data_IF_132506527548
#
_entry.id   IF_132506527548
#
_cell.length_a   1.000
_cell.length_b   1.000
_cell.length_c   1.000
_cell.angle_alpha   90.00
_cell.angle_beta   90.00
_cell.angle_gamma   90.00
#
_symmetry.space_group_name_H-M   'P 1'
#
loop_
_entity.id
_entity.type
_entity.pdbx_description
1 polymer ?
#
# COMPACT_ATOMS: atom_id res chain seq x y z
N UNK A 1 3.90 -33.88 16.22
CA UNK A 1 3.98 -32.42 15.53
C UNK A 1 4.96 -32.08 15.62
N UNK A 2 6.04 -31.33 15.41
CA UNK A 2 7.20 -30.41 15.45
C UNK A 2 6.73 -29.23 15.17
N UNK A 3 7.31 -27.87 14.56
CA UNK A 3 7.20 -26.82 14.67
C UNK A 3 7.09 -26.65 13.14
N UNK A 4 8.01 -27.42 12.79
CA UNK A 4 8.17 -27.06 11.02
C UNK A 4 7.11 -27.37 10.00
N UNK A 5 6.52 -28.42 10.77
CA UNK A 5 5.24 -29.50 10.08
C UNK A 5 3.95 -28.09 10.61
N UNK A 6 3.98 -27.61 11.34
CA UNK A 6 2.85 -26.70 10.99
C UNK A 6 2.72 -25.52 10.36
N UNK A 7 4.04 -25.03 10.77
CA UNK A 7 4.65 -24.00 9.81
C UNK A 7 4.20 -24.18 8.04
N UNK A 8 4.82 -25.52 7.82
CA UNK A 8 4.43 -25.92 6.41
C UNK A 8 3.38 -25.71 5.74
N UNK A 9 2.60 -26.73 7.13
CA UNK A 9 0.85 -27.27 6.56
C UNK A 9 -0.07 -26.03 6.47
N UNK A 10 0.19 -25.22 7.81
CA UNK A 10 -0.55 -23.91 8.06
C UNK A 10 -0.31 -22.72 8.27
N UNK A 11 1.29 -22.34 7.48
CA UNK A 11 1.88 -21.17 7.81
C UNK A 11 2.11 -20.60 9.39
N UNK A 12 1.38 -21.68 10.53
CA UNK A 12 1.58 -20.85 11.76
C UNK A 12 2.56 -21.08 12.57
N UNK A 13 3.87 -20.25 12.82
CA UNK A 13 4.72 -20.77 14.14
C UNK A 13 4.09 -20.46 15.36
N UNK A 14 4.24 -21.24 16.47
CA UNK A 14 3.60 -21.18 18.14
C UNK A 14 5.10 -20.73 18.96
N UNK A 15 4.88 -20.13 19.81
CA UNK A 15 5.81 -19.95 20.74
C UNK A 15 5.71 -21.08 21.28
N UNK A 16 4.67 -21.28 21.78
CA UNK A 16 4.70 -22.94 22.41
C UNK A 16 3.29 -23.51 21.86
N UNK A 17 4.11 -25.02 22.04
CA UNK A 17 2.94 -26.15 21.02
C UNK A 17 2.06 -26.35 21.96
N UNK A 18 1.84 -26.56 23.34
CA UNK A 18 1.54 -26.90 24.58
C UNK A 18 0.80 -25.45 25.33
N UNK A 19 -0.59 -25.29 25.54
CA UNK A 19 -1.15 -24.09 25.57
C UNK A 19 -0.60 -24.38 27.70
N UNK A 20 -0.48 -22.92 28.45
CA UNK A 20 -0.44 -22.97 29.68
C UNK A 20 -1.82 -23.70 30.18
N UNK A 21 -1.76 -24.14 31.59
CA UNK A 21 -3.02 -24.75 31.90
C UNK A 21 -3.86 -23.61 32.43
N UNK A 22 -3.42 -22.20 33.01
CA UNK A 22 -3.46 -21.29 33.84
C UNK A 22 -3.07 -20.04 33.14
N UNK A 23 -4.07 -18.76 33.62
CA UNK A 23 -2.93 -17.60 33.62
C UNK A 23 -2.38 -17.31 34.66
N UNK A 24 -1.90 -18.22 35.69
CA UNK A 24 -0.62 -18.10 36.33
C UNK A 24 0.82 -18.53 35.87
N UNK A 25 0.21 -19.35 35.10
CA UNK A 25 1.48 -20.24 34.97
C UNK A 25 1.87 -19.65 33.27
N UNK A 26 0.80 -18.87 32.54
CA UNK A 26 0.91 -17.94 31.76
C UNK A 26 1.96 -17.21 31.71
N UNK A 27 1.91 -16.52 32.90
CA UNK A 27 2.14 -15.41 33.17
C UNK A 27 3.88 -15.57 33.89
N UNK A 28 3.90 -16.44 34.51
CA UNK A 28 5.46 -17.47 34.92
C UNK A 28 6.35 -17.35 33.54
N UNK A 29 5.41 -18.46 32.41
CA UNK A 29 6.51 -17.92 31.27
C UNK A 29 6.07 -16.54 30.45
N UNK A 30 7.76 -16.51 30.70
CA UNK A 30 8.17 -15.34 30.33
C UNK A 30 8.05 -14.61 29.12
N UNK A 31 7.97 -15.90 27.70
CA UNK A 31 7.48 -15.99 26.73
C UNK A 31 5.82 -15.59 26.56
N UNK A 32 5.53 -14.98 26.09
CA UNK A 32 4.16 -14.74 25.65
C UNK A 32 3.36 -16.30 25.01
N UNK A 33 2.45 -16.90 25.30
CA UNK A 33 1.77 -17.48 24.23
C UNK A 33 0.71 -16.82 23.16
N UNK A 34 2.39 -16.77 21.62
CA UNK A 34 1.82 -16.12 20.78
C UNK A 34 1.90 -17.05 19.40
N UNK A 35 1.64 -16.75 18.12
CA UNK A 35 1.94 -17.06 17.17
C UNK A 35 1.99 -16.06 15.77
N UNK A 36 3.17 -16.16 15.22
CA UNK A 36 3.38 -15.77 13.56
C UNK A 36 2.64 -16.40 13.14
N UNK A 37 1.91 -15.73 12.02
CA UNK A 37 0.59 -16.52 11.13
C UNK A 37 1.37 -15.69 9.97
N UNK A 38 1.13 -16.49 8.42
CA UNK A 38 1.45 -16.00 6.81
C UNK A 38 0.25 -16.56 6.44
N UNK A 39 -0.59 -15.62 6.17
CA UNK A 39 -1.90 -15.99 5.60
C UNK A 39 -2.46 -16.11 4.16
N UNK A 40 -1.21 -15.57 3.75
CA UNK A 40 -0.95 -16.02 2.06
C UNK A 40 0.21 -16.39 1.90
N UNK A 41 1.17 -17.51 2.77
CA UNK A 41 1.85 -18.16 2.40
C UNK A 41 1.64 -19.54 1.44
N UNK A 42 2.36 -19.96 0.38
CA UNK A 42 1.89 -20.59 -0.73
C UNK A 42 2.23 -21.72 0.02
N UNK A 43 1.43 -22.72 0.11
CA UNK A 43 1.75 -24.15 0.76
C UNK A 43 1.34 -25.21 -0.80
N UNK A 44 2.30 -25.73 -0.25
CA UNK A 44 2.41 -27.36 -1.50
C UNK A 44 0.84 -28.04 -1.13
N UNK A 45 0.98 -28.15 -0.39
CA UNK A 45 -0.45 -29.21 -0.02
C UNK A 45 -1.81 -28.59 0.05
N UNK A 46 -2.61 -27.12 -0.33
CA UNK A 46 -3.41 -26.64 -0.01
C UNK A 46 -4.55 -27.32 -0.71
N UNK A 47 -5.43 -27.96 -0.86
CA UNK A 47 -6.43 -27.55 -1.70
C UNK A 47 -6.64 -26.42 -2.97
N UNK A 48 -7.59 -26.54 -3.90
CA UNK A 48 -7.67 -25.65 -5.18
C UNK A 48 -8.53 -24.75 -4.56
N UNK A 49 -8.75 -23.46 -4.95
CA UNK A 49 -9.93 -22.45 -4.63
C UNK A 49 -11.25 -23.21 -4.53
N UNK A 50 -11.71 -22.87 -3.11
CA UNK A 50 -13.37 -23.69 -3.44
C UNK A 50 -14.41 -22.89 -3.49
N UNK A 51 -14.79 -22.75 -4.79
CA UNK A 51 -15.55 -21.90 -5.76
C UNK A 51 -17.32 -22.10 -5.40
N UNK A 52 -17.06 -22.01 -3.99
CA UNK A 52 -18.45 -22.21 -3.08
C UNK A 52 -18.43 -21.24 -1.74
N UNK A 53 -19.49 -21.15 -1.23
CA UNK A 53 -19.74 -20.16 0.05
C UNK A 53 -19.24 -20.74 1.46
N UNK A 54 -18.20 -20.25 2.10
CA UNK A 54 -18.10 -20.98 3.42
C UNK A 54 -19.32 -21.29 4.44
N UNK A 55 -19.21 -22.60 4.94
CA UNK A 55 -20.17 -22.56 5.85
C UNK A 55 -20.12 -21.79 7.25
N UNK A 56 -21.02 -21.14 7.73
CA UNK A 56 -20.84 -20.48 9.04
C UNK A 56 -21.44 -21.05 9.97
N UNK A 57 -21.06 -20.77 11.31
CA UNK A 57 -21.96 -21.18 12.74
C UNK A 57 -22.95 -20.00 12.43
N UNK A 58 -24.20 -20.38 12.91
CA UNK A 58 -25.04 -18.99 13.25
C UNK A 58 -25.23 -18.32 14.67
N UNK A 59 -24.18 -19.18 15.39
CA UNK A 59 -24.80 -18.51 16.45
C UNK A 59 -23.22 -17.09 16.78
N UNK A 60 -21.57 -18.12 16.30
CA UNK A 60 -20.75 -16.92 16.42
C UNK A 60 -19.65 -16.97 15.04
N UNK A 61 -20.87 -17.42 14.21
CA UNK A 61 -20.31 -16.70 12.87
C UNK A 61 -18.62 -17.85 12.16
N UNK A 62 -17.94 -18.75 13.18
CA UNK A 62 -17.10 -19.45 12.83
C UNK A 62 -17.13 -20.39 11.73
N UNK A 63 -16.62 -20.59 10.60
CA UNK A 63 -16.43 -21.13 9.55
C UNK A 63 -16.51 -22.80 10.30
N UNK A 64 -17.04 -23.70 9.45
CA UNK A 64 -16.77 -25.04 9.06
C UNK A 64 -15.28 -25.27 8.97
N UNK A 65 -14.69 -26.73 10.06
CA UNK A 65 -13.40 -26.77 10.33
C UNK A 65 -13.08 -28.05 10.11
N UNK A 66 -11.83 -28.67 10.53
CA UNK A 66 -11.94 -30.08 10.48
C UNK A 66 -11.86 -31.04 12.03
N UNK A 67 -12.33 -29.32 12.63
CA UNK A 67 -12.61 -29.92 14.32
C UNK A 67 -13.79 -29.90 14.52
N UNK A 68 -14.61 -29.24 13.81
CA UNK A 68 -16.07 -29.61 14.13
C UNK A 68 -16.70 -31.13 14.14
N UNK A 69 -17.44 -31.15 14.77
CA UNK A 69 -17.89 -33.06 14.87
C UNK A 69 -19.17 -32.65 14.16
N UNK A 70 -19.46 -33.84 13.07
CA UNK A 70 -20.70 -33.85 12.18
C UNK A 70 -21.21 -35.19 12.74
N UNK A 71 -22.55 -34.80 12.74
CA UNK A 71 -23.16 -35.93 12.92
C UNK A 71 -24.46 -36.35 11.90
N UNK A 72 -23.83 -37.20 10.95
CA UNK A 72 -25.17 -37.41 9.86
C UNK A 72 -26.02 -37.73 9.74
N UNK A 73 -25.87 -38.61 10.67
CA UNK A 73 -27.76 -39.20 10.71
C UNK A 73 -28.49 -37.95 11.88
N UNK A 74 -28.09 -37.32 12.20
CA UNK A 74 -29.32 -35.84 12.22
C UNK A 74 -28.98 -34.92 11.72
N UNK A 75 -28.59 -34.77 10.70
CA UNK A 75 -27.84 -33.52 9.76
C UNK A 75 -27.57 -32.56 10.39
N UNK A 76 -26.14 -32.12 11.32
CA UNK A 76 -26.36 -31.68 11.86
C UNK A 76 -24.15 -31.38 12.23
N UNK A 77 -24.06 -30.11 12.29
CA UNK A 77 -22.44 -30.14 12.52
C UNK A 77 -22.55 -29.41 13.92
N UNK A 78 -21.37 -29.62 15.33
CA UNK A 78 -21.05 -28.52 16.44
C UNK A 78 -20.03 -27.80 16.03
N UNK A 79 -20.20 -26.70 16.39
CA UNK A 79 -19.00 -25.81 16.60
C UNK A 79 -17.83 -25.99 17.21
N UNK A 80 -16.55 -25.98 17.50
CA UNK A 80 -15.68 -26.37 17.99
C UNK A 80 -15.52 -24.98 19.49
N UNK A 81 -16.24 -23.77 18.80
CA UNK A 81 -15.68 -22.78 19.45
C UNK A 81 -17.18 -22.08 20.73
N UNK A 82 -18.39 -22.02 20.00
CA UNK A 82 -19.77 -21.98 20.85
C UNK A 82 -20.40 -23.28 21.42
N UNK A 83 -20.06 -24.35 20.92
CA UNK A 83 -20.96 -25.80 20.87
C UNK A 83 -22.16 -25.59 20.52
N UNK A 84 -22.60 -24.76 19.72
CA UNK A 84 -23.68 -24.83 18.90
C UNK A 84 -23.86 -25.68 17.89
N UNK A 85 -25.32 -26.22 17.65
CA UNK A 85 -25.61 -27.22 17.28
C UNK A 85 -26.44 -26.26 15.76
N UNK A 86 -25.77 -26.52 14.63
CA UNK A 86 -25.44 -26.38 13.09
C UNK A 86 -26.25 -27.13 12.37
N UNK A 87 -27.34 -27.10 11.30
CA UNK A 87 -28.02 -28.00 10.40
C UNK A 87 -26.49 -28.10 9.38
N UNK A 88 -26.33 -29.00 8.88
CA UNK A 88 -26.16 -29.36 7.82
C UNK A 88 -26.60 -28.54 6.35
N UNK A 89 -25.92 -27.87 5.62
CA UNK A 89 -26.68 -27.31 4.43
C UNK A 89 -26.68 -28.54 3.73
N UNK A 90 -27.70 -28.21 2.16
CA UNK A 90 -27.93 -29.05 1.67
C UNK A 90 -27.00 -29.23 0.06
N UNK A 91 -26.19 -29.12 0.22
CA UNK A 91 -24.90 -29.18 -0.48
C UNK A 91 -24.01 -30.35 0.04
N UNK A 92 -23.90 -30.30 1.21
CA UNK A 92 -23.37 -31.33 2.07
C UNK A 92 -24.34 -32.47 2.54
N UNK A 93 -25.59 -32.77 1.71
CA UNK A 93 -26.58 -34.20 2.39
C UNK A 93 -25.90 -35.07 1.83
N UNK A 94 -25.08 -34.97 1.44
CA UNK A 94 -24.04 -36.56 1.28
C UNK A 94 -23.08 -36.64 1.99
N UNK A 95 -23.10 -35.84 3.07
CA UNK A 95 -21.57 -36.09 3.86
C UNK A 95 -21.90 -37.40 4.51
N UNK A 96 -20.75 -38.06 4.38
CA UNK A 96 -20.40 -39.23 5.09
C UNK A 96 -18.99 -39.53 5.43
N UNK A 97 -18.65 -40.39 6.00
CA UNK A 97 -17.30 -41.02 6.59
C UNK A 97 -15.95 -40.95 5.34
N UNK A 98 -16.75 -41.55 4.53
CA UNK A 98 -15.83 -41.53 2.91
C UNK A 98 -16.04 -40.26 1.91
N UNK A 99 -16.95 -39.06 2.50
CA UNK A 99 -17.44 -38.52 1.31
C UNK A 99 -16.99 -36.97 2.27
N UNK A 100 -16.03 -36.41 2.61
CA UNK A 100 -16.49 -35.33 3.43
C UNK A 100 -15.50 -34.11 2.44
N UNK A 101 -15.92 -32.87 3.18
CA UNK A 101 -15.90 -31.79 2.13
C UNK A 101 -14.77 -31.23 2.50
N UNK A 102 -13.82 -30.57 1.55
CA UNK A 102 -12.18 -30.19 1.74
C UNK A 102 -12.08 -29.71 3.30
N UNK A 103 -13.28 -28.67 3.48
CA UNK A 103 -12.93 -28.07 4.96
C UNK A 103 -13.11 -28.93 6.15
N UNK A 104 -13.55 -30.01 5.87
CA UNK A 104 -13.13 -30.85 7.42
C UNK A 104 -11.80 -31.90 6.90
N UNK A 105 -11.21 -31.87 5.93
CA UNK A 105 -9.78 -32.33 5.37
C UNK A 105 -8.93 -31.59 5.76
N UNK A 106 -8.71 -30.46 5.04
CA UNK A 106 -7.86 -29.19 5.26
C UNK A 106 -8.13 -28.36 6.64
N UNK A 107 -7.08 -28.47 6.87
CA UNK A 107 -7.11 -27.24 8.38
C UNK A 107 -7.20 -25.63 7.53
N UNK A 108 -6.24 -25.62 6.02
CA UNK A 108 -6.25 -24.68 6.01
C UNK A 108 -6.71 -24.86 4.18
N UNK A 109 -7.63 -23.21 3.84
CA UNK A 109 -8.28 -23.42 2.87
C UNK A 109 -8.11 -21.95 2.64
N UNK A 110 -8.72 -22.09 0.53
CA UNK A 110 -9.37 -20.54 0.68
C UNK A 110 -10.48 -20.53 -0.32
N UNK A 111 -11.62 -19.34 0.05
CA UNK A 111 -12.62 -19.73 -1.00
C UNK A 111 -12.33 -18.53 -1.86
N UNK A 112 -13.18 -18.69 -2.93
CA UNK A 112 -13.16 -18.00 -3.96
C UNK A 112 -14.98 -17.48 -3.68
N UNK A 113 -15.46 -16.29 -3.14
CA UNK A 113 -16.62 -16.12 -3.00
C UNK A 113 -16.98 -15.64 -4.53
N UNK A 114 -18.62 -15.41 -4.74
CA UNK A 114 -18.92 -14.41 -5.63
C UNK A 114 -18.99 -13.34 -5.71
N UNK A 115 -18.19 -12.79 -5.59
CA UNK A 115 -17.98 -11.41 -5.49
C UNK A 115 -18.16 -10.08 -7.05
N UNK A 116 -18.31 -9.25 -7.14
CA UNK A 116 -17.91 -8.62 -8.66
C UNK A 116 -16.85 -8.50 -8.36
N UNK A 117 -16.12 -8.58 -9.83
CA UNK A 117 -14.80 -8.22 -9.83
C UNK A 117 -14.41 -7.37 -9.40
N UNK A 118 -13.23 -6.92 -8.78
CA UNK A 118 -12.65 -5.89 -8.33
C UNK A 118 -12.32 -4.83 -9.75
N UNK A 119 -12.16 -4.02 -9.34
CA UNK A 119 -11.23 -2.75 -10.85
C UNK A 119 -9.70 -3.04 -10.62
N UNK A 120 -9.17 -3.10 -11.72
CA UNK A 120 -7.75 -2.98 -11.79
C UNK A 120 -7.09 -2.73 -10.97
N UNK A 121 -5.78 -2.61 -10.07
CA UNK A 121 -4.89 -2.64 -9.26
C UNK A 121 -4.65 -0.86 -10.12
N UNK A 122 -4.71 -0.23 -9.16
CA UNK A 122 -4.26 1.51 -9.22
C UNK A 122 -2.55 1.34 -8.57
N UNK A 123 -1.57 2.52 -9.54
CA UNK A 123 -0.52 2.16 -8.98
C UNK A 123 -0.27 4.28 -9.51
N UNK A 124 -0.04 4.98 -8.24
CA UNK A 124 0.10 6.17 -8.48
C UNK A 124 1.99 6.37 -7.97
N UNK A 125 2.59 6.66 -8.90
CA UNK A 125 3.91 6.86 -8.79
C UNK A 125 4.42 8.14 -8.70
N UNK A 126 5.19 8.48 -7.38
CA UNK A 126 5.74 9.54 -6.83
C UNK A 126 7.13 10.02 -7.02
N UNK A 127 7.94 10.87 -7.64
CA UNK A 127 8.66 11.01 -8.45
C UNK A 127 9.39 12.10 -7.47
N UNK A 128 10.63 11.83 -7.02
CA UNK A 128 11.63 12.99 -6.66
C UNK A 128 12.27 13.76 -7.63
N UNK A 129 12.23 14.79 -8.03
CA UNK A 129 13.08 15.68 -9.22
C UNK A 129 14.09 16.46 -8.53
N UNK A 130 14.42 15.92 -6.80
CA UNK A 130 15.44 16.91 -6.53
C UNK A 130 16.74 16.43 -6.15
N UNK A 131 17.10 15.36 -7.60
CA UNK A 131 18.31 14.42 -7.42
C UNK A 131 19.46 14.82 -8.65
N UNK A 132 20.36 14.09 -8.47
CA UNK A 132 21.17 14.44 -10.01
C UNK A 132 20.38 13.86 -11.44
N UNK A 133 20.85 14.23 -12.90
CA UNK A 133 20.62 14.27 -13.40
C UNK A 133 20.42 12.80 -14.72
N UNK A 134 21.73 11.87 -14.07
CA UNK A 134 21.90 10.55 -14.01
C UNK A 134 21.25 9.64 -12.96
N UNK A 135 20.74 10.34 -11.96
CA UNK A 135 20.43 8.92 -10.85
C UNK A 135 18.62 9.88 -10.91
N UNK A 136 18.44 10.78 -11.88
CA UNK A 136 16.82 10.74 -12.36
C UNK A 136 16.79 9.81 -13.33
N UNK A 137 17.63 9.95 -14.51
CA UNK A 137 17.52 8.92 -15.78
C UNK A 137 17.64 7.76 -15.39
N UNK A 138 17.98 7.09 -14.08
CA UNK A 138 18.26 5.99 -13.58
C UNK A 138 16.90 5.87 -13.20
N UNK A 139 15.78 6.48 -12.49
CA UNK A 139 14.79 6.36 -12.09
C UNK A 139 13.45 5.94 -12.73
N UNK A 140 13.61 7.40 -13.74
CA UNK A 140 12.78 7.07 -15.22
C UNK A 140 12.76 5.99 -16.14
N UNK A 141 13.64 5.30 -16.26
CA UNK A 141 14.06 3.78 -16.58
C UNK A 141 13.78 2.62 -15.97
N UNK A 142 13.72 3.18 -14.28
CA UNK A 142 12.73 2.27 -13.43
C UNK A 142 11.65 1.88 -13.93
N UNK A 143 11.02 3.75 -13.78
CA UNK A 143 9.08 3.64 -14.02
C UNK A 143 9.28 2.81 -14.82
N UNK A 144 9.60 3.04 -16.10
CA UNK A 144 9.27 2.64 -17.55
C UNK A 144 9.13 0.83 -17.90
N UNK A 145 10.30 0.51 -16.98
CA UNK A 145 10.27 -0.99 -17.04
C UNK A 145 9.12 -1.44 -15.81
N UNK A 146 8.71 -0.91 -15.17
CA UNK A 146 8.08 -1.11 -13.78
C UNK A 146 6.60 -1.25 -14.38
N UNK A 147 6.10 -0.09 -15.35
CA UNK A 147 4.29 -0.09 -16.08
C UNK A 147 4.48 -1.68 -16.99
N UNK A 148 5.83 -1.88 -17.79
CA UNK A 148 5.76 -2.82 -18.87
C UNK A 148 5.82 -4.51 -17.94
N UNK A 149 6.11 -4.50 -16.87
CA UNK A 149 6.06 -5.62 -16.10
C UNK A 149 4.67 -5.94 -15.53
N UNK A 150 3.83 -5.09 -15.33
CA UNK A 150 2.09 -5.25 -15.17
C UNK A 150 1.11 -5.27 -16.02
N UNK A 151 0.15 -5.46 -15.71
CA UNK A 151 -0.91 -6.31 -16.73
C UNK A 151 -1.01 -4.75 -16.97
N UNK A 152 -1.62 -4.84 -18.98
CA UNK A 152 -2.22 -3.43 -19.60
C UNK A 152 -3.12 -2.43 -19.11
N UNK A 153 -4.63 -3.37 -18.40
CA UNK A 153 -5.46 -2.83 -17.76
C UNK A 153 -5.04 -2.12 -16.46
N UNK A 154 -4.01 -2.27 -16.08
CA UNK A 154 -3.74 -1.62 -14.45
C UNK A 154 -3.55 -0.16 -14.71
N UNK A 155 -4.26 0.33 -13.91
CA UNK A 155 -4.65 1.92 -13.90
C UNK A 155 -3.36 2.38 -13.22
N UNK A 156 -2.62 3.67 -13.80
CA UNK A 156 -1.24 4.64 -13.35
C UNK A 156 -1.46 5.87 -13.19
N UNK A 157 -0.98 6.68 -12.30
CA UNK A 157 -1.14 7.98 -12.37
C UNK A 157 0.57 8.58 -11.92
N UNK A 158 0.47 9.63 -12.08
CA UNK A 158 2.23 10.07 -12.11
C UNK A 158 2.42 11.07 -11.78
N UNK A 159 2.80 11.69 -9.99
CA UNK A 159 2.91 12.75 -9.80
C UNK A 159 5.09 12.95 -9.47
N UNK A 160 5.36 14.35 -9.99
CA UNK A 160 6.94 14.47 -9.58
C UNK A 160 6.65 15.37 -8.85
N UNK A 161 7.66 15.46 -7.87
CA UNK A 161 7.52 16.82 -7.17
C UNK A 161 9.52 17.19 -6.73
N UNK A 162 9.75 18.63 -6.76
CA UNK A 162 10.47 19.25 -5.77
C UNK A 162 10.17 20.71 -4.91
N UNK A 163 10.31 21.74 -5.35
CA UNK A 163 10.06 22.62 -4.43
C UNK A 163 8.30 22.68 -4.70
N UNK A 164 7.61 22.04 -5.96
CA UNK A 164 6.39 22.40 -5.85
C UNK A 164 6.14 20.62 -6.22
N UNK A 165 4.40 20.85 -6.63
CA UNK A 165 4.29 19.53 -6.89
C UNK A 165 3.58 19.74 -8.14
N UNK A 166 4.14 18.28 -9.32
CA UNK A 166 3.10 18.52 -10.45
C UNK A 166 2.72 17.08 -10.43
N UNK A 167 1.22 17.17 -10.58
CA UNK A 167 0.12 16.01 -11.21
C UNK A 167 -0.04 16.45 -12.26
N UNK A 168 0.69 15.02 -12.81
CA UNK A 168 0.58 14.68 -14.56
C UNK A 168 -0.78 14.32 -15.38
N UNK A 169 -1.23 14.81 -16.03
CA UNK A 169 -2.95 14.25 -17.24
C UNK A 169 -2.42 13.48 -18.03
N UNK A 170 -3.02 12.24 -17.92
CA UNK A 170 -2.08 11.08 -18.78
C UNK A 170 -3.59 10.50 -19.56
N UNK A 171 -4.37 11.33 -19.60
CA UNK A 171 -5.49 10.85 -20.21
C UNK A 171 -5.78 11.93 -21.63
N UNK A 172 -4.87 12.96 -21.71
CA UNK A 172 -5.09 13.97 -22.32
C UNK A 172 -3.98 13.39 -23.57
N UNK A 173 -4.37 13.10 -25.03
CA UNK A 173 -3.37 12.87 -26.09
C UNK A 173 -2.84 13.59 -26.72
N UNK A 174 -3.23 15.01 -26.60
CA UNK A 174 -2.82 16.11 -27.59
C UNK A 174 -1.14 16.79 -27.39
N UNK A 175 -1.01 16.84 -26.01
CA UNK A 175 -0.24 17.32 -25.41
C UNK A 175 0.27 16.93 -23.79
N UNK A 176 1.06 16.71 -23.38
CA UNK A 176 1.78 17.10 -21.96
C UNK A 176 0.82 18.27 -20.95
N UNK A 177 0.31 17.74 -20.15
CA UNK A 177 -0.33 18.85 -18.93
C UNK A 177 -0.34 18.31 -17.77
N UNK A 178 0.03 19.65 -17.08
CA UNK A 178 0.13 18.66 -15.37
C UNK A 178 -0.15 19.91 -14.82
N UNK A 179 -0.92 20.24 -13.50
CA UNK A 179 -1.06 20.63 -12.60
C UNK A 179 -0.27 21.01 -11.93
N UNK A 180 0.01 22.10 -11.46
CA UNK A 180 1.32 22.73 -10.40
C UNK A 180 0.69 23.36 -9.08
N UNK A 181 0.97 21.95 -7.80
CA UNK A 181 0.30 22.99 -6.36
C UNK A 181 2.00 23.59 -5.72
N UNK A 182 1.53 24.20 -4.72
CA UNK A 182 2.68 24.69 -3.70
C UNK A 182 3.31 23.96 -2.95
N UNK A 183 4.65 23.34 -3.12
CA UNK A 183 4.67 22.36 -1.99
C UNK A 183 4.74 22.66 -0.50
N UNK A 184 4.90 24.17 -0.23
CA UNK A 184 5.02 24.43 1.00
C UNK A 184 3.78 24.79 1.81
N UNK A 185 2.22 24.27 1.43
CA UNK A 185 1.23 25.16 1.83
C UNK A 185 0.54 23.17 2.20
N UNK A 186 -0.17 22.95 3.08
CA UNK A 186 -1.19 22.11 3.39
C UNK A 186 -1.84 21.68 2.55
N UNK A 187 -2.63 20.62 2.39
CA UNK A 187 -3.83 20.60 1.47
C UNK A 187 -4.61 19.24 2.37
N UNK A 188 -5.53 19.56 2.67
CA UNK A 188 -6.94 18.77 2.60
C UNK A 188 -6.94 18.15 1.47
N UNK A 189 -7.97 16.59 1.56
CA UNK A 189 -8.33 15.72 0.62
C UNK A 189 -9.41 16.62 -0.11
N UNK A 190 -10.08 18.21 0.66
CA UNK A 190 -11.37 18.39 -0.10
C UNK A 190 -10.84 19.78 -1.08
N UNK A 191 -9.93 20.18 -0.29
CA UNK A 191 -8.99 21.48 -1.16
C UNK A 191 -8.42 20.64 -2.54
N UNK A 192 -7.46 19.64 -2.11
CA UNK A 192 -7.73 18.96 -3.56
C UNK A 192 -8.23 18.44 -4.43
N UNK A 193 -9.21 17.71 -4.07
CA UNK A 193 -10.42 17.32 -4.64
C UNK A 193 -11.38 18.41 -5.25
N UNK A 194 -11.42 20.24 -4.63
CA UNK A 194 -11.79 21.19 -5.18
C UNK A 194 -10.85 21.73 -6.16
N UNK A 195 -9.48 21.89 -6.45
CA UNK A 195 -8.53 22.16 -6.51
C UNK A 195 -8.18 21.72 -8.78
N UNK A 196 -8.20 20.60 -8.02
CA UNK A 196 -8.35 18.85 -9.24
C UNK A 196 -9.33 18.89 -9.79
N UNK A 197 -10.57 19.25 -9.04
CA UNK A 197 -12.25 19.08 -9.80
C UNK A 197 -11.78 17.36 -10.25
N UNK A 198 -11.26 16.55 -8.86
CA UNK A 198 -11.76 15.18 -8.90
C UNK A 198 -13.22 14.56 -8.25
N UNK A 199 -14.05 15.54 -8.22
CA UNK A 199 -15.63 14.89 -8.17
C UNK A 199 -16.03 13.96 -9.70
N UNK A 200 -17.42 13.80 -8.69
CA UNK A 200 -17.75 12.40 -9.50
C UNK A 200 -18.34 13.37 -10.99
N UNK A 201 -18.41 12.35 -12.12
CA UNK A 201 -19.23 12.84 -13.19
C UNK A 201 -20.55 12.86 -13.12
N UNK A 202 -21.16 13.57 -12.94
CA UNK A 202 -22.49 14.20 -12.70
C UNK A 202 -22.94 15.31 -12.26
N UNK A 203 -22.01 16.34 -11.72
CA UNK A 203 -22.14 17.51 -11.45
C UNK A 203 -21.60 18.56 -12.60
N UNK A 204 -22.69 18.97 -13.58
CA UNK A 204 -22.65 20.21 -14.37
C UNK A 204 -21.87 21.28 -13.55
N UNK A 205 -20.48 21.72 -13.30
CA UNK A 205 -20.16 22.95 -13.01
C UNK A 205 -20.46 24.05 -14.62
N UNK A 206 -21.84 24.69 -13.79
CA UNK A 206 -21.77 25.85 -14.97
C UNK A 206 -21.13 26.87 -14.49
N UNK A 207 -19.86 27.26 -15.65
CA UNK A 207 -18.86 28.20 -15.23
C UNK A 207 -19.33 29.02 -16.17
N UNK A 208 -20.08 30.27 -16.90
CA UNK A 208 -20.41 31.43 -18.00
C UNK A 208 -21.01 30.44 -19.08
N UNK A 209 -22.06 29.37 -18.92
CA UNK A 209 -23.03 29.38 -19.49
C UNK A 209 -22.56 28.28 -20.66
N UNK A 210 -21.19 27.57 -20.34
CA UNK A 210 -21.02 26.11 -21.07
C UNK A 210 -21.08 25.26 -20.28
N UNK A 211 -21.50 24.33 -20.79
CA UNK A 211 -20.98 22.82 -19.97
C UNK A 211 -19.80 22.32 -20.60
N UNK A 212 -18.92 22.26 -19.67
CA UNK A 212 -17.57 21.53 -19.89
C UNK A 212 -17.66 20.20 -19.27
N UNK A 213 -17.64 18.89 -20.35
CA UNK A 213 -17.23 17.37 -19.18
C UNK A 213 -16.29 17.60 -18.26
N UNK A 214 -16.56 17.43 -16.95
CA UNK A 214 -15.52 17.73 -15.69
C UNK A 214 -15.04 15.94 -16.21
N UNK A 215 -14.18 16.05 -16.55
CA UNK A 215 -12.97 15.26 -16.88
C UNK A 215 -12.94 15.06 -15.14
N UNK A 216 -13.55 14.00 -14.53
CA UNK A 216 -12.95 13.75 -13.01
C UNK A 216 -11.37 13.28 -12.36
N UNK A 217 -11.30 12.44 -11.49
CA UNK A 217 -10.29 12.03 -11.19
C UNK A 217 -9.79 11.05 -12.37
N UNK A 218 -9.92 10.26 -13.31
CA UNK A 218 -9.92 9.40 -14.12
C UNK A 218 -8.90 9.93 -15.11
N UNK A 219 -8.59 11.39 -15.44
CA UNK A 219 -8.00 11.90 -16.51
C UNK A 219 -6.83 11.85 -15.92
N UNK A 220 -6.05 11.69 -14.62
CA UNK A 220 -4.99 11.41 -13.96
C UNK A 220 -4.62 10.20 -14.37
N UNK A 221 -5.58 9.03 -13.85
CA UNK A 221 -5.76 7.60 -13.87
C UNK A 221 -6.35 7.09 -14.37
N UNK A 222 -5.20 6.38 -15.43
CA UNK A 222 -5.47 5.58 -17.06
C UNK A 222 -4.74 4.50 -16.98
N UNK A 223 -5.65 3.69 -17.55
CA UNK A 223 -4.98 2.17 -17.70
C UNK A 223 -3.53 2.56 -18.93
N UNK A 224 -2.45 1.60 -18.73
CA UNK A 224 -1.92 1.41 -19.09
C UNK A 224 -1.57 1.27 -20.98
N UNK A 225 -2.45 0.56 -21.54
CA UNK A 225 -3.09 0.44 -22.14
C UNK A 225 -3.47 1.53 -23.38
N UNK A 226 -3.85 2.47 -22.15
CA UNK A 226 -4.46 4.06 -23.00
C UNK A 226 -3.22 5.11 -23.02
N UNK A 227 -2.39 5.15 -21.95
CA UNK A 227 -1.55 6.13 -21.44
C UNK A 227 -0.11 5.91 -21.09
N UNK A 228 0.36 4.46 -22.22
CA UNK A 228 1.55 3.89 -22.45
C UNK A 228 2.47 4.85 -22.90
N UNK A 229 1.99 5.67 -24.06
CA UNK A 229 2.57 6.90 -24.95
C UNK A 229 2.82 8.17 -24.27
N UNK A 230 2.16 8.33 -23.70
CA UNK A 230 1.64 9.58 -22.63
C UNK A 230 2.86 9.69 -21.53
N UNK A 231 2.39 8.65 -21.08
CA UNK A 231 3.37 8.37 -19.52
C UNK A 231 4.79 8.26 -19.83
N UNK A 232 5.27 7.96 -20.88
CA UNK A 232 6.36 7.43 -21.52
C UNK A 232 7.47 8.91 -21.76
N UNK A 233 6.21 9.73 -22.49
CA UNK A 233 6.76 11.39 -22.92
C UNK A 233 6.99 12.08 -21.66
N UNK A 234 5.61 12.07 -20.96
CA UNK A 234 6.30 13.24 -19.51
C UNK A 234 7.07 12.63 -18.94
N UNK A 235 7.63 11.37 -18.87
CA UNK A 235 9.10 11.00 -17.92
C UNK A 235 9.66 11.23 -19.15
N UNK A 236 10.23 11.28 -20.00
CA UNK A 236 11.48 11.31 -20.81
C UNK A 236 11.47 13.28 -20.84
N UNK A 237 10.66 13.90 -21.04
CA UNK A 237 10.59 15.48 -20.74
C UNK A 237 10.87 15.70 -19.19
N UNK A 238 10.08 15.05 -18.40
CA UNK A 238 10.64 15.55 -17.15
C UNK A 238 12.41 15.88 -16.65
N UNK A 239 12.59 17.38 -16.53
CA UNK A 239 13.89 17.31 -16.13
C UNK A 239 13.84 17.73 -14.57
N UNK A 240 15.14 17.62 -13.59
CA UNK A 240 15.51 17.81 -12.53
C UNK A 240 14.86 19.04 -12.39
N UNK A 241 14.41 19.31 -10.74
CA UNK A 241 13.69 20.57 -9.85
C UNK A 241 14.36 21.62 -10.78
N UNK A 242 14.14 22.80 -11.03
CA UNK A 242 14.60 23.68 -11.76
C UNK A 242 14.68 24.85 -10.87
N UNK A 243 14.75 24.94 -9.97
CA UNK A 243 14.64 25.47 -8.47
C UNK A 243 16.57 25.81 -8.00
N UNK A 244 16.74 27.03 -8.05
CA UNK A 244 18.59 26.85 -7.75
C UNK A 244 18.77 26.56 -6.49
N UNK A 245 19.77 25.73 -6.07
CA UNK A 245 19.91 25.52 -4.73
C UNK A 245 21.52 26.46 -4.34
N UNK A 246 21.45 27.17 -3.53
CA UNK A 246 22.68 27.31 -2.61
C UNK A 246 23.67 26.88 -2.46
N UNK A 247 24.77 27.34 -2.52
CA UNK A 247 25.73 27.06 -1.66
C UNK A 247 25.51 27.03 -0.64
N UNK A 248 26.10 25.82 -0.02
CA UNK A 248 25.52 25.03 1.50
C UNK A 248 24.42 24.69 2.06
N UNK A 249 23.29 24.92 0.81
CA UNK A 249 21.88 24.59 1.25
C UNK A 249 21.62 23.15 0.20
N UNK A 250 20.61 22.60 0.93
CA UNK A 250 19.57 21.42 0.17
C UNK A 250 18.80 22.00 -0.69
N UNK A 251 18.33 21.03 -1.67
CA UNK A 251 17.52 21.43 -2.26
C UNK A 251 16.05 21.29 -1.43
N UNK A 252 14.99 22.22 -1.84
CA UNK A 252 13.63 22.46 -1.10
C UNK A 252 12.87 20.95 -1.69
N UNK A 253 12.29 20.01 -0.99
CA UNK A 253 11.32 18.97 -1.29
C UNK A 253 10.60 18.58 -0.41
N UNK A 254 9.48 18.51 -1.06
CA UNK A 254 8.00 18.73 0.20
C UNK A 254 7.11 17.70 -0.35
N UNK A 255 8.11 16.41 -0.08
CA UNK A 255 7.17 14.71 0.49
C UNK A 255 6.28 14.36 0.91
N UNK A 256 5.92 15.35 1.90
CA UNK A 256 4.48 15.37 2.90
C UNK A 256 3.66 16.04 1.53
N UNK A 257 3.49 16.76 0.56
CA UNK A 257 2.82 17.20 -0.22
C UNK A 257 2.65 16.56 -1.44
N UNK A 258 3.34 15.87 -1.99
CA UNK A 258 3.61 15.44 -2.74
C UNK A 258 2.81 13.55 -2.55
N UNK A 259 3.15 13.07 -1.42
CA UNK A 259 2.25 12.05 -1.11
C UNK A 259 0.98 12.52 -0.23
N UNK A 260 0.38 13.21 0.07
CA UNK A 260 -0.88 13.59 0.50
C UNK A 260 -1.79 13.56 -0.52
N UNK A 261 -1.09 14.35 -1.76
CA UNK A 261 -1.64 14.85 -3.30
C UNK A 261 -2.12 13.40 -3.93
N UNK A 262 -0.86 12.20 -3.99
CA UNK A 262 -0.90 10.94 -4.22
C UNK A 262 -2.21 10.44 -3.64
N UNK A 263 -2.30 10.03 -2.13
CA UNK A 263 -3.41 9.98 -1.69
C UNK A 263 -4.98 10.41 -2.02
N UNK A 264 -4.77 11.49 -1.48
CA UNK A 264 -5.83 12.18 -2.10
C UNK A 264 -6.16 11.50 -3.88
N UNK A 265 -5.57 11.82 -4.54
CA UNK A 265 -6.20 11.08 -6.20
C UNK A 265 -6.54 9.89 -5.70
N UNK A 266 -6.39 9.09 -5.18
CA UNK A 266 -6.71 7.43 -4.87
C UNK A 266 -7.90 7.41 -3.96
N UNK A 267 -8.01 8.66 -2.53
CA UNK A 267 -9.02 8.73 -2.45
C UNK A 267 -10.10 8.71 -3.18
N UNK A 268 -10.02 9.68 -4.25
CA UNK A 268 -11.44 10.02 -5.14
C UNK A 268 -11.75 8.76 -6.02
N UNK A 269 -11.52 8.20 -6.17
CA UNK A 269 -11.25 7.31 -7.29
C UNK A 269 -11.12 5.54 -7.33
N UNK A 270 -10.64 5.66 -6.47
CA UNK A 270 -9.93 3.69 -5.77
C UNK A 270 -10.87 3.93 -4.22
N UNK A 271 -11.50 4.45 -3.64
CA UNK A 271 -11.72 4.11 -2.61
C UNK A 271 -12.36 2.46 -2.30
N UNK A 272 -11.90 1.62 -0.81
CA UNK A 272 -11.98 0.23 -0.81
C UNK A 272 -11.72 -0.61 -1.62
N UNK A 273 -10.79 -0.17 -2.69
CA UNK A 273 -10.05 -0.89 -3.82
C UNK A 273 -8.69 -0.80 -4.20
N UNK A 274 -8.25 -2.13 -4.41
CA UNK A 274 -6.75 -2.46 -3.90
C UNK A 274 -6.26 -0.92 -5.01
N UNK A 275 -5.07 -0.36 -3.98
CA UNK A 275 -4.40 0.82 -4.70
C UNK A 275 -2.71 1.08 -4.22
N UNK A 276 -1.87 1.63 -4.24
CA UNK A 276 -1.10 2.12 -3.89
C UNK A 276 -0.12 3.12 -4.47
N UNK A 277 0.73 3.97 -3.59
CA UNK A 277 1.80 4.67 -3.66
C UNK A 277 3.05 4.48 -4.22
N UNK A 278 3.84 4.38 -4.78
CA UNK A 278 5.04 4.22 -5.20
C UNK A 278 5.87 4.97 -5.07
N UNK A 279 6.95 5.63 -4.32
CA UNK A 279 7.31 6.52 -3.95
C UNK A 279 8.85 6.80 -4.18
N UNK A 280 9.67 7.49 -5.20
CA UNK A 280 10.78 7.23 -5.06
C UNK A 280 11.44 8.37 -4.66
N UNK A 281 12.20 8.31 -3.79
CA UNK A 281 12.51 9.54 -2.86
C UNK A 281 14.36 9.53 -2.74
N UNK A 282 15.23 10.64 -3.12
CA UNK A 282 16.30 11.11 -3.35
C UNK A 282 16.96 11.69 -2.39
N UNK A 283 16.14 12.07 -1.06
CA UNK A 283 16.53 12.88 0.20
C UNK A 283 15.14 13.32 1.25
N UNK A 284 15.79 14.12 2.00
CA UNK A 284 15.11 14.06 2.79
C UNK A 284 13.99 15.22 2.50
N UNK A 285 12.83 14.97 3.56
CA UNK A 285 11.94 16.58 3.38
C UNK A 285 12.61 17.98 4.22
N UNK A 286 12.60 18.71 3.14
CA UNK A 286 13.35 19.90 3.78
C UNK A 286 11.79 21.45 3.71
N UNK A 287 10.68 21.06 3.66
CA UNK A 287 9.50 21.96 3.61
C UNK A 287 8.42 21.71 4.40
N UNK A 288 7.66 22.34 5.11
CA UNK A 288 6.70 21.76 5.37
C UNK A 288 5.56 21.98 4.76
N UNK A 289 4.29 20.61 4.67
CA UNK A 289 4.53 20.50 6.34
C UNK A 289 4.90 19.10 5.74
N UNK A 290 5.38 18.32 7.11
CA UNK A 290 6.37 17.07 6.85
C UNK A 290 8.00 17.09 6.68
N UNK A 291 8.49 18.25 7.45
CA UNK A 291 10.25 18.87 7.12
C UNK A 291 10.88 17.93 8.62
N UNK A 292 11.88 17.28 7.98
CA UNK A 292 12.88 17.09 8.25
C UNK A 292 14.27 17.61 9.31
N UNK A 293 14.21 18.56 8.12
CA UNK A 293 16.13 19.12 8.52
C UNK A 293 15.53 20.27 7.90
N UNK A 294 16.66 21.38 7.61
CA UNK A 294 16.39 22.41 7.30
C UNK A 294 17.42 22.57 6.12
N UNK A 295 17.30 23.73 5.35
CA UNK A 295 18.24 23.85 4.12
C UNK A 295 19.31 23.69 4.19
N UNK A 296 20.18 24.76 5.17
CA UNK A 296 21.20 24.55 5.44
C UNK A 296 21.81 23.47 5.95
N UNK A 297 23.14 23.11 4.96
CA UNK A 297 23.61 22.13 5.39
C UNK A 297 24.47 21.74 6.45
N UNK A 298 24.85 22.67 7.79
CA UNK A 298 25.08 23.53 8.55
C UNK A 298 24.49 22.84 9.75
N UNK A 299 23.11 22.49 9.51
CA UNK A 299 21.94 21.63 10.34
C UNK A 299 22.05 19.76 9.75
N UNK A 300 22.42 19.52 11.01
CA UNK A 300 22.41 18.09 10.45
C UNK A 300 21.87 17.58 10.74
N UNK A 301 20.94 16.24 10.04
CA UNK A 301 20.24 15.69 10.10
C UNK A 301 20.31 15.08 11.75
N UNK A 302 18.86 14.69 12.28
CA UNK A 302 18.84 14.08 13.79
C UNK A 302 19.58 12.67 13.83
N UNK A 303 19.98 12.22 14.83
CA UNK A 303 20.68 11.25 15.41
C UNK A 303 19.57 10.08 16.04
N UNK A 304 19.88 8.85 16.72
CA UNK A 304 19.60 8.47 18.15
C UNK A 304 18.83 9.11 19.18
N UNK A 305 20.38 9.79 19.44
CA UNK A 305 20.76 10.61 20.26
C UNK A 305 19.82 11.61 20.95
N UNK A 306 19.80 12.32 19.44
CA UNK A 306 19.03 13.64 19.41
C UNK A 306 18.07 13.29 19.40
N UNK A 307 16.90 12.38 19.00
CA UNK A 307 15.59 12.15 19.16
C UNK A 307 15.22 11.77 20.78
N UNK A 308 16.52 10.65 21.36
CA UNK A 308 16.08 10.21 22.78
C UNK A 308 16.22 11.38 23.94
N UNK A 309 17.15 12.67 23.77
CA UNK A 309 17.56 13.98 24.02
C UNK A 309 16.91 14.79 23.76
N UNK A 310 15.53 14.84 23.09
CA UNK A 310 14.81 15.61 22.48
C UNK A 310 15.35 16.80 21.48
N UNK A 311 16.37 17.21 21.35
CA UNK A 311 17.53 17.96 20.60
C UNK A 311 16.67 17.60 19.05
N UNK A 312 15.80 16.71 18.26
CA UNK A 312 15.37 16.76 17.38
C UNK A 312 14.09 17.54 16.92
N UNK A 313 14.05 19.67 16.56
CA UNK A 313 13.38 20.17 16.68
C UNK A 313 12.22 19.66 15.34
N UNK A 314 12.56 18.84 14.58
CA UNK A 314 11.42 18.42 13.78
C UNK A 314 10.42 17.47 13.45
N UNK A 315 11.17 16.27 14.60
CA UNK A 315 10.97 15.20 14.46
C UNK A 315 9.40 14.78 14.74
N UNK A 316 8.82 15.36 16.06
CA UNK A 316 7.60 15.14 16.65
C UNK A 316 6.49 15.72 15.83
N UNK A 317 7.26 16.83 14.88
CA UNK A 317 5.84 17.65 13.89
C UNK A 317 5.64 16.79 12.75
N UNK A 318 7.21 16.26 11.90
CA UNK A 318 7.06 15.51 10.77
C UNK A 318 6.21 14.59 10.93
N UNK A 319 6.50 13.26 12.25
CA UNK A 319 6.15 12.27 12.48
C UNK A 319 4.36 12.50 12.42
N UNK A 320 3.91 13.40 13.07
CA UNK A 320 2.20 13.78 13.39
C UNK A 320 1.70 14.09 11.69
N UNK A 321 2.80 14.88 10.98
CA UNK A 321 2.35 14.85 9.63
C UNK A 321 1.74 13.62 8.76
N UNK A 322 2.99 12.76 8.58
CA UNK A 322 3.18 11.41 7.45
C UNK A 322 1.71 10.68 8.55
N UNK A 323 1.77 10.47 9.60
CA UNK A 323 0.31 10.02 10.50
C UNK A 323 -0.96 10.11 9.94
N UNK A 324 -1.07 11.33 9.85
CA UNK A 324 -2.42 11.90 8.78
C UNK A 324 -2.44 11.22 7.76
N UNK A 325 -1.36 11.15 7.08
CA UNK A 325 -1.31 11.06 5.44
C UNK A 325 -1.66 9.14 5.55
N UNK A 326 -0.74 8.64 6.55
CA UNK A 326 -1.34 6.91 7.24
C UNK A 326 -2.44 6.82 7.08
N UNK A 327 -3.21 7.26 8.00
CA UNK A 327 -4.44 6.93 8.64
C UNK A 327 -5.33 7.57 7.55
N UNK A 328 -5.31 8.31 6.66
CA UNK A 328 -6.25 8.57 5.48
C UNK A 328 -6.16 7.35 4.08
N UNK A 329 -4.53 6.94 3.85
CA UNK A 329 -4.59 5.70 3.44
C UNK A 329 -5.19 4.26 3.92
N UNK A 330 -5.09 4.48 5.26
CA UNK A 330 -6.03 3.10 5.73
C UNK A 330 -6.86 2.80 5.77
N UNK A 331 -7.23 4.00 5.89
CA UNK A 331 -8.98 4.31 6.22
C UNK A 331 -9.63 4.07 4.18
N UNK A 332 -9.04 4.48 3.51
CA UNK A 332 -9.12 4.55 2.34
C UNK A 332 -9.08 2.99 1.51
N UNK A 333 -8.12 2.06 2.04
CA UNK A 333 -7.45 0.87 1.96
C UNK A 333 -6.55 0.81 0.90
N UNK A 334 -5.85 1.91 0.92
CA UNK A 334 -4.09 2.23 -0.01
C UNK A 334 -3.28 2.16 0.97
N UNK A 335 -2.31 1.09 0.06
CA UNK A 335 -0.73 1.67 0.54
C UNK A 335 -0.23 2.24 0.16
N UNK A 336 1.23 2.93 0.93
CA UNK A 336 2.42 3.20 0.53
C UNK A 336 3.49 3.16 0.42
N UNK A 337 4.12 2.64 -0.34
CA UNK A 337 5.46 1.73 -0.69
C UNK A 337 6.79 3.31 -1.03
N UNK A 338 7.94 3.41 -0.52
CA UNK A 338 8.91 3.61 -0.43
C UNK A 338 10.51 3.32 -0.91
N UNK A 339 10.65 3.64 -2.12
CA UNK A 339 12.13 3.50 -2.41
C UNK A 339 12.65 4.54 -2.47
N UNK A 340 13.71 4.66 -1.37
CA UNK A 340 14.78 5.91 -1.38
C UNK A 340 16.18 5.48 -1.72
N UNK A 341 16.46 6.21 -2.66
CA UNK A 341 17.97 5.97 -2.81
C UNK A 341 18.58 7.54 -2.52
N UNK A 342 19.62 7.23 -1.66
CA UNK A 342 20.20 8.61 -0.88
C UNK A 342 21.53 8.47 -0.32
N UNK A 343 22.70 8.95 -0.10
CA UNK A 343 24.08 8.56 1.01
C UNK A 343 23.74 8.83 2.13
N UNK A 344 22.67 10.05 2.40
CA UNK A 344 22.34 10.16 3.69
C UNK A 344 20.79 9.66 3.78
N UNK A 345 19.76 10.26 4.69
CA UNK A 345 19.16 10.06 5.87
C UNK A 345 17.70 10.53 5.00
N UNK A 346 16.90 10.30 3.95
CA UNK A 346 15.61 10.12 3.73
C UNK A 346 14.48 11.04 4.52
N UNK A 347 14.34 10.96 5.52
CA UNK A 347 13.49 11.08 6.92
C UNK A 347 12.49 9.58 6.88
N UNK A 348 12.84 8.81 6.62
CA UNK A 348 12.12 7.33 6.33
C UNK A 348 11.62 7.27 7.90
N UNK A 349 12.43 7.51 9.05
CA UNK A 349 11.86 7.12 10.78
C UNK A 349 10.19 7.84 10.86
N UNK A 350 10.16 9.20 9.93
CA UNK A 350 8.80 10.17 10.14
C UNK A 350 7.96 9.22 9.56
N UNK A 351 8.53 8.59 8.49
CA UNK A 351 7.46 8.30 7.09
C UNK A 351 7.02 7.04 7.51
N UNK A 352 7.40 6.06 9.04
CA UNK A 352 7.39 4.98 9.22
C UNK A 352 6.13 4.43 8.96
N UNK A 353 5.04 5.01 9.39
CA UNK A 353 3.76 5.19 9.64
C UNK A 353 3.61 4.95 8.44
N UNK A 354 3.51 5.48 6.85
CA UNK A 354 2.98 5.37 6.13
C UNK A 354 3.29 3.80 5.98
N UNK A 355 4.63 2.86 6.02
CA UNK A 355 4.53 2.02 5.32
C UNK A 355 3.85 1.09 6.68
N UNK A 356 4.61 0.80 7.44
CA UNK A 356 3.94 -0.07 8.62
C UNK A 356 2.44 -0.19 8.57
N UNK A 357 1.61 1.07 8.50
CA UNK A 357 0.36 0.68 9.13
C UNK A 357 -0.34 0.28 7.67
N UNK A 358 0.18 0.17 6.58
CA UNK A 358 -0.62 0.27 5.21
C UNK A 358 -0.12 -1.23 4.62
N UNK A 359 0.71 -2.13 5.22
CA UNK A 359 1.50 -3.26 4.34
C UNK A 359 1.91 -2.40 3.22
N UNK A 360 3.08 -1.82 3.31
CA UNK A 360 3.62 -1.26 2.31
C UNK A 360 4.91 -1.79 2.59
N UNK A 361 5.83 -1.96 1.61
CA UNK A 361 7.39 -1.48 1.31
C UNK A 361 8.34 -0.58 1.81
N UNK A 362 9.73 -0.27 2.49
CA UNK A 362 10.09 0.38 2.15
C UNK A 362 11.73 -0.17 1.69
N UNK A 363 12.08 0.44 1.25
CA UNK A 363 13.62 0.05 0.22
C UNK A 363 14.63 1.69 0.28
N UNK A 364 15.80 1.20 0.92
CA UNK A 364 16.76 1.84 1.37
C UNK A 364 17.95 1.03 0.74
N UNK A 365 18.20 2.33 -0.81
CA UNK A 365 19.90 2.11 -1.11
C UNK A 365 20.82 3.65 -1.03
N UNK A 366 21.88 3.65 -1.54
CA UNK A 366 22.66 4.79 -1.66
C UNK A 366 22.24 5.58 -2.98
N UNK A 367 21.98 5.24 -4.29
CA UNK A 367 21.63 5.19 -5.68
C UNK A 367 20.57 4.34 -5.92
N UNK A 368 19.50 5.48 -7.13
CA UNK A 368 19.00 4.45 -7.57
C UNK A 368 19.81 3.52 -8.76
N UNK A 369 20.82 4.08 -9.46
CA UNK A 369 21.66 3.11 -10.21
C UNK A 369 21.78 1.74 -9.38
N UNK A 370 22.18 1.52 -7.95
CA UNK A 370 22.68 0.71 -7.37
C UNK A 370 21.52 -1.19 -7.51
N UNK A 371 22.58 -1.88 -8.08
CA UNK A 371 21.80 -3.03 -8.18
C UNK A 371 20.81 -3.16 -7.21
N UNK A 372 20.71 -2.93 -5.41
CA UNK A 372 19.72 -3.66 -4.51
C UNK A 372 18.79 -2.72 -4.75
N UNK A 373 18.51 -1.42 -5.38
CA UNK A 373 17.64 -0.48 -6.02
C UNK A 373 16.90 -1.22 -6.89
N UNK A 374 17.78 -1.74 -8.05
CA UNK A 374 17.18 -2.06 -9.13
C UNK A 374 16.81 -3.23 -9.17
N UNK A 375 17.00 -4.27 -8.43
CA UNK A 375 16.71 -6.14 -8.14
C UNK A 375 15.48 -5.50 -7.53
N UNK A 376 15.20 -4.69 -6.40
CA UNK A 376 14.41 -5.03 -5.60
C UNK A 376 13.04 -4.41 -5.97
N UNK A 377 12.67 -3.24 -6.98
CA UNK A 377 12.24 -2.46 -7.56
C UNK A 377 11.13 -3.35 -8.86
N UNK A 378 12.29 -4.11 -9.65
CA UNK A 378 11.79 -4.92 -10.68
C UNK A 378 11.01 -6.29 -9.83
N UNK A 379 11.49 -7.18 -8.72
CA UNK A 379 10.69 -7.62 -8.25
C UNK A 379 9.22 -7.60 -7.72
N UNK A 380 9.78 -6.16 -6.76
CA UNK A 380 8.09 -5.53 -6.63
C UNK A 380 6.75 -5.90 -7.90
N UNK A 381 7.62 -5.57 -8.67
CA UNK A 381 6.56 -5.59 -9.97
C UNK A 381 6.33 -6.42 -10.65
N UNK A 382 7.23 -7.68 -10.38
CA UNK A 382 6.98 -9.18 -11.02
C UNK A 382 5.69 -9.80 -10.64
N UNK A 383 4.92 -10.16 -11.51
CA UNK A 383 3.97 -11.01 -11.67
C UNK A 383 4.23 -12.44 -11.00
N UNK A 384 4.11 -12.99 -9.86
CA UNK A 384 4.51 -14.16 -9.64
C UNK A 384 3.73 -15.30 -9.92
#
# INVERSE_FOLDING_TARGET
MNFSELEERDGLRWSALIWPWSRLEATRSVIPFAAMYTPLKNLQNMPPLLRYEPVNCKTCTTLLNPYCRIDPNQKIWMCPFCSGRNPIPPQYSEIAQNNLPAEQIFTTVEYMLPRPMAPPPAFVFVLDTCVSDAELRVAKESLMKAISLVPPETIVGLVSFGKNVNIHVLGFTDSVKSYVLRGDKEYTSQNIKDLLNLGIIGSQAILGGQSVPVQGATRFLQPISECEFMFTSVLEDLDKDPWPVKQNQRPKRCNYTALSIAVALLESSYQGYGARVVALLGGPPTQDPGKVVKLELGDTLRSHADIERDYAPFYRKAVKAFDKIATRAVNAGHTIDIFSCSLDQVGLYEMRSCVDRTGGYFVTSEAFSHPMFKKSFEMFFKSN
#
